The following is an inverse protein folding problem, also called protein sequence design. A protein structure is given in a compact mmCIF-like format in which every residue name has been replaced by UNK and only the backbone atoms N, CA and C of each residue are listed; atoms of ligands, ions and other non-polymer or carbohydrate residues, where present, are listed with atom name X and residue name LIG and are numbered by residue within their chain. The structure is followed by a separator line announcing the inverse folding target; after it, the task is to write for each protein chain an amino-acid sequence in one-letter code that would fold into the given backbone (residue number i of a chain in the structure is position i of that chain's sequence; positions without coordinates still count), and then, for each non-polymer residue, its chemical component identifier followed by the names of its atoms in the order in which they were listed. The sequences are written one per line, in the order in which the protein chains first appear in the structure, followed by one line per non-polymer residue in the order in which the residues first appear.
data_IF_752534695302
#
_entry.id   IF_752534695302
#
_cell.length_a   1.000
_cell.length_b   1.000
_cell.length_c   1.000
_cell.angle_alpha   90.00
_cell.angle_beta   90.00
_cell.angle_gamma   90.00
#
_symmetry.space_group_name_H-M   'P 1'
#
loop_
_entity.id
_entity.type
_entity.pdbx_description
1 polymer ?
#
# COMPACT_ATOMS: atom_id res chain seq x y z
N UNK A 1 -6.83 13.51 -18.99
CA UNK A 1 -6.99 14.81 -18.80
C UNK A 1 -5.96 15.20 -18.72
N UNK A 2 -6.02 15.18 -17.27
CA UNK A 2 -4.83 15.85 -16.18
C UNK A 2 -3.07 16.26 -16.76
N UNK A 3 -2.73 14.94 -17.20
CA UNK A 3 -1.46 14.77 -18.00
C UNK A 3 -1.66 15.74 -19.22
N UNK A 4 -2.42 15.75 -19.97
CA UNK A 4 -2.62 16.77 -21.43
C UNK A 4 -3.05 18.18 -20.85
N UNK A 5 -3.33 18.71 -20.39
CA UNK A 5 -3.44 20.05 -19.62
C UNK A 5 -2.56 20.83 -19.28
N UNK A 6 -1.62 19.80 -18.21
CA UNK A 6 -0.33 20.42 -17.85
C UNK A 6 0.81 20.38 -18.95
N UNK A 7 0.54 19.52 -20.30
CA UNK A 7 1.47 19.31 -20.78
C UNK A 7 1.34 20.77 -21.66
N UNK A 8 0.00 21.20 -21.71
CA UNK A 8 -0.66 22.04 -22.75
C UNK A 8 -0.06 23.81 -22.26
N UNK A 9 -0.62 23.65 -20.84
CA UNK A 9 -0.49 25.38 -20.21
C UNK A 9 1.20 24.98 -20.09
N UNK A 10 2.13 24.24 -20.18
CA UNK A 10 3.67 24.29 -20.40
C UNK A 10 3.94 25.10 -21.46
N UNK A 11 3.46 23.72 -22.87
CA UNK A 11 3.55 24.64 -24.01
C UNK A 11 3.32 26.24 -24.30
N UNK A 12 2.22 26.44 -23.69
CA UNK A 12 1.41 27.27 -24.80
C UNK A 12 1.93 28.56 -23.60
N UNK A 13 2.06 28.43 -22.48
CA UNK A 13 1.74 29.92 -21.58
C UNK A 13 3.39 29.89 -20.72
N UNK A 14 4.24 28.63 -21.10
CA UNK A 14 5.57 28.82 -20.64
C UNK A 14 5.34 28.81 -18.76
N UNK A 15 4.18 27.88 -18.67
CA UNK A 15 4.36 27.90 -16.87
C UNK A 15 4.97 26.63 -16.38
N UNK A 16 5.66 26.33 -15.41
CA UNK A 16 6.79 25.41 -15.26
C UNK A 16 5.57 24.80 -14.75
N UNK A 17 5.20 23.72 -14.61
CA UNK A 17 4.48 22.04 -14.56
C UNK A 17 5.06 20.92 -15.10
N UNK A 18 5.08 20.12 -14.26
CA UNK A 18 5.46 18.73 -14.61
C UNK A 18 4.38 18.06 -14.17
N UNK A 19 4.36 16.65 -14.87
CA UNK A 19 3.46 15.48 -14.52
C UNK A 19 4.70 14.38 -14.12
N UNK A 20 3.81 13.98 -12.59
CA UNK A 20 4.29 12.99 -11.87
C UNK A 20 3.51 11.44 -12.28
N UNK A 21 3.70 10.33 -12.66
CA UNK A 21 3.36 9.16 -12.73
C UNK A 21 3.75 8.55 -11.77
N UNK A 22 2.89 8.80 -10.71
CA UNK A 22 3.44 7.75 -9.15
C UNK A 22 2.65 6.50 -9.42
N UNK A 23 3.44 5.42 -8.70
CA UNK A 23 2.83 4.03 -8.83
C UNK A 23 2.30 4.20 -7.19
N UNK A 24 1.50 2.89 -7.25
CA UNK A 24 1.63 2.79 -5.40
C UNK A 24 2.38 3.39 -4.32
N UNK A 25 2.09 4.36 -4.22
CA UNK A 25 2.79 4.99 -3.04
C UNK A 25 2.03 4.88 -1.51
N UNK A 26 2.50 3.86 -0.54
CA UNK A 26 1.70 3.85 0.50
C UNK A 26 2.53 4.30 1.79
N UNK A 27 2.04 4.98 3.06
CA UNK A 27 2.47 4.73 4.07
C UNK A 27 1.20 4.53 5.67
N UNK A 28 1.48 4.52 6.55
CA UNK A 28 0.43 4.74 7.91
C UNK A 28 -0.68 5.38 7.25
N UNK A 29 -0.74 6.98 6.44
CA UNK A 29 -1.68 7.87 6.24
C UNK A 29 -2.23 7.56 5.23
N UNK A 30 -2.25 6.14 4.70
CA UNK A 30 -2.99 5.72 3.21
C UNK A 30 -3.98 5.56 4.01
N UNK A 31 -5.52 6.01 2.55
CA UNK A 31 -6.84 5.81 2.97
C UNK A 31 -7.03 4.25 3.35
N UNK A 32 -8.09 3.83 4.34
CA UNK A 32 -8.21 2.56 4.72
C UNK A 32 -8.68 1.36 3.85
N UNK A 33 -9.39 2.24 3.04
CA UNK A 33 -9.96 1.30 1.98
C UNK A 33 -9.13 0.93 0.90
N UNK A 34 -8.21 0.95 0.83
CA UNK A 34 -6.89 0.40 0.48
C UNK A 34 -6.26 -0.44 0.49
N UNK A 35 -5.79 -1.60 -0.52
CA UNK A 35 -5.21 -2.97 -0.28
C UNK A 35 -4.08 -3.14 0.67
N UNK A 36 -3.40 -2.43 1.07
CA UNK A 36 -2.59 -1.97 1.74
C UNK A 36 -2.97 -2.46 3.11
N UNK A 37 -3.61 -0.99 3.58
CA UNK A 37 -4.01 -0.49 4.67
C UNK A 37 -4.86 -1.56 5.18
N UNK A 38 -6.05 -2.08 4.55
CA UNK A 38 -6.74 -3.02 4.84
C UNK A 38 -6.42 -4.31 5.87
N UNK A 39 -4.87 -4.61 4.58
CA UNK A 39 -4.16 -5.87 5.48
C UNK A 39 -3.69 -5.67 6.79
N UNK A 40 -2.74 -4.18 6.54
CA UNK A 40 -2.05 -3.72 7.93
C UNK A 40 -2.88 -3.84 9.01
N UNK A 41 -4.26 -3.21 8.74
CA UNK A 41 -4.99 -3.04 10.54
C UNK A 41 -5.78 -4.09 10.50
N UNK A 42 -6.02 -4.82 9.08
CA UNK A 42 -6.39 -6.49 9.81
C UNK A 42 -5.59 -7.31 10.63
N UNK A 43 -4.43 -7.34 10.21
CA UNK A 43 -3.21 -7.94 11.14
C UNK A 43 -3.48 -7.61 12.29
N UNK A 44 -3.22 -5.85 12.53
CA UNK A 44 -3.27 -5.37 13.75
C UNK A 44 -4.63 -5.93 14.90
N UNK A 45 -5.63 -5.58 14.19
CA UNK A 45 -6.90 -5.59 14.93
C UNK A 45 -6.29 -7.85 15.37
N UNK A 46 -6.26 -8.47 14.57
CA UNK A 46 -6.26 -9.41 14.51
C UNK A 46 -5.79 -9.60 15.56
N UNK A 47 -4.52 -9.58 15.66
CA UNK A 47 -3.20 -9.47 17.37
C UNK A 47 -3.94 -8.72 18.49
N UNK A 48 -4.95 -8.19 18.60
CA UNK A 48 -5.93 -7.72 19.60
C UNK A 48 -7.13 -8.56 19.75
N UNK A 49 -7.35 -9.42 18.88
CA UNK A 49 -8.42 -10.16 19.48
C UNK A 49 -9.68 -9.53 18.77
N UNK A 50 -9.64 -8.26 17.94
CA UNK A 50 -10.54 -7.51 17.51
C UNK A 50 -11.24 -7.61 16.16
N UNK A 51 -10.86 -8.68 15.34
CA UNK A 51 -10.93 -9.25 13.88
C UNK A 51 -10.33 -10.49 13.84
N UNK A 52 -11.48 -11.66 13.12
CA UNK A 52 -10.88 -13.06 12.93
C UNK A 52 -9.94 -12.97 11.99
N UNK A 53 -10.74 -12.37 10.91
CA UNK A 53 -10.64 -12.84 9.41
C UNK A 53 -10.72 -11.48 8.87
N UNK A 54 -9.77 -11.40 7.55
CA UNK A 54 -9.26 -10.71 6.64
C UNK A 54 -9.90 -11.05 5.74
N UNK A 55 -10.42 -10.57 4.56
CA UNK A 55 -11.12 -10.78 3.34
C UNK A 55 -10.89 -9.62 2.35
N UNK A 56 -10.45 -10.61 1.15
CA UNK A 56 -9.43 -9.67 -0.10
C UNK A 56 -9.97 -10.37 -1.25
N UNK A 57 -9.40 -9.64 -2.54
CA UNK A 57 -10.34 -10.18 -3.78
C UNK A 57 -8.50 -11.07 -4.19
N UNK A 58 -7.80 -10.69 -5.34
CA UNK A 58 -7.30 -11.80 -6.30
C UNK A 58 -5.69 -11.52 -5.49
N UNK A 59 -5.18 -12.16 -4.86
CA UNK A 59 -3.75 -12.64 -3.79
C UNK A 59 -2.87 -12.51 -4.69
N UNK A 60 -2.75 -13.05 -6.42
CA UNK A 60 -1.84 -13.20 -6.67
C UNK A 60 -1.59 -12.34 -7.95
N UNK A 61 -2.12 -11.17 -7.22
CA UNK A 61 -2.32 -9.46 -8.28
C UNK A 61 -0.79 -9.01 -7.62
N UNK A 62 -0.16 -8.49 -8.74
CA UNK A 62 1.31 -7.60 -8.22
C UNK A 62 1.30 -6.64 -8.42
N UNK A 63 1.62 -5.69 -7.65
CA UNK A 63 1.56 -4.30 -7.74
C UNK A 63 3.32 -3.70 -7.18
N UNK A 64 4.03 -2.64 -8.26
CA UNK A 64 4.61 -2.26 -7.30
C UNK A 64 4.58 -1.03 -5.98
N UNK A 65 4.73 -1.29 -4.71
CA UNK A 65 4.45 -0.50 -3.82
C UNK A 65 5.70 0.25 -3.32
N UNK A 66 5.57 1.56 -3.10
CA UNK A 66 6.66 2.19 -2.67
C UNK A 66 6.40 2.92 -1.43
N UNK A 67 7.09 4.07 -0.79
CA UNK A 67 6.95 4.25 0.20
C UNK A 67 6.91 5.93 0.10
N UNK A 68 5.47 6.48 0.48
CA UNK A 68 4.88 7.54 -0.10
C UNK A 68 6.23 9.42 0.23
N UNK A 69 6.49 9.02 1.58
CA UNK A 69 7.79 9.89 1.60
C UNK A 69 9.24 10.14 0.35
N UNK A 70 9.36 8.86 -0.01
CA UNK A 70 10.01 8.81 -1.36
C UNK A 70 9.89 9.54 -2.78
N UNK A 71 8.30 9.08 -2.56
CA UNK A 71 7.56 10.01 -3.86
C UNK A 71 7.44 11.68 -3.87
N UNK A 72 6.97 12.04 -2.32
CA UNK A 72 7.03 13.41 -1.96
C UNK A 72 8.28 13.86 -2.24
N UNK A 73 9.67 13.43 -2.17
CA UNK A 73 10.77 13.53 -2.37
C UNK A 73 10.97 13.73 -3.98
N UNK A 74 10.31 13.27 -4.64
CA UNK A 74 10.35 12.91 -5.89
C UNK A 74 10.34 14.30 -6.61
N UNK A 75 8.77 13.95 -6.17
CA UNK A 75 7.99 15.87 -6.52
C UNK A 75 8.35 16.83 -6.24
N UNK A 76 9.14 16.57 -5.25
CA UNK A 76 9.81 18.08 -4.83
C UNK A 76 11.19 18.40 -5.59
N UNK A 77 11.86 17.28 -5.62
CA UNK A 77 13.13 17.49 -6.99
C UNK A 77 12.74 17.56 -8.14
N UNK A 78 11.57 17.10 -8.49
CA UNK A 78 10.78 17.67 -9.63
C UNK A 78 11.06 19.19 -10.39
N UNK A 79 10.72 19.71 -9.02
CA UNK A 79 10.15 20.95 -9.46
C UNK A 79 11.56 22.53 -8.77
N UNK A 80 12.60 21.46 -8.36
CA UNK A 80 14.20 22.09 -8.78
C UNK A 80 14.57 22.14 -10.06
N UNK A 81 14.43 21.74 -10.76
CA UNK A 81 15.04 21.98 -12.40
C UNK A 81 14.73 23.19 -13.14
N UNK A 82 15.59 23.63 -13.55
CA UNK A 82 15.81 24.42 -14.51
C UNK A 82 14.56 24.32 -15.66
N UNK A 83 14.48 23.02 -16.20
CA UNK A 83 13.12 23.21 -17.21
C UNK A 83 11.73 22.09 -16.52
N UNK A 84 11.10 22.64 -16.87
CA UNK A 84 9.85 20.83 -16.66
C UNK A 84 10.01 19.65 -17.26
N UNK A 85 9.97 19.16 -16.64
CA UNK A 85 9.65 17.55 -17.50
C UNK A 85 8.86 16.59 -16.42
N UNK A 86 8.20 15.39 -17.41
CA UNK A 86 6.87 14.99 -16.82
C UNK A 86 8.21 13.53 -16.11
N UNK A 87 7.94 12.81 -15.14
CA UNK A 87 8.47 12.19 -14.79
C UNK A 87 7.52 10.40 -13.63
N UNK A 88 7.98 9.29 -14.24
CA UNK A 88 7.37 8.40 -13.75
C UNK A 88 8.15 7.86 -12.27
N UNK A 89 7.76 8.09 -11.01
CA UNK A 89 7.94 7.96 -9.62
C UNK A 89 7.59 6.68 -9.51
N UNK A 90 8.93 5.34 -9.12
CA UNK A 90 8.02 3.69 -8.66
C UNK A 90 9.47 2.92 -8.35
N UNK A 91 9.13 1.96 -7.87
CA UNK A 91 10.60 1.19 -7.55
C UNK A 91 10.97 0.31 -7.93
N UNK A 92 10.49 -0.58 -9.46
CA UNK A 92 10.54 -1.37 -9.94
C UNK A 92 11.00 -2.87 -9.62
N UNK A 93 9.94 -2.53 -8.53
CA UNK A 93 9.90 -3.81 -7.78
C UNK A 93 8.52 -4.24 -7.58
N UNK A 94 8.18 -5.41 -8.00
CA UNK A 94 6.64 -5.60 -7.47
C UNK A 94 6.36 -7.05 -6.54
N UNK A 95 5.41 -6.73 -5.27
CA UNK A 95 5.04 -7.57 -4.60
C UNK A 95 3.40 -7.87 -4.65
N UNK A 96 3.55 -9.24 -4.64
CA UNK A 96 1.92 -9.99 -4.70
C UNK A 96 1.14 -9.80 -3.30
N UNK A 97 0.42 -9.43 -3.78
CA UNK A 97 -1.04 -9.23 -2.55
C UNK A 97 -0.62 -10.51 -1.41
N UNK A 98 -0.40 -11.61 -1.49
CA UNK A 98 -0.66 -12.49 -0.72
C UNK A 98 0.91 -12.46 -0.19
N UNK A 99 1.94 -11.96 -0.84
CA UNK A 99 3.35 -11.55 -0.16
C UNK A 99 3.65 -9.88 1.07
N UNK A 100 2.35 -9.77 0.50
CA UNK A 100 2.51 -8.18 1.40
C UNK A 100 1.39 -9.07 2.98
N UNK A 101 0.38 -9.85 2.57
CA UNK A 101 -0.14 -10.36 3.87
C UNK A 101 0.61 -11.31 4.59
N UNK A 102 1.59 -12.06 4.00
CA UNK A 102 2.50 -12.81 4.89
C UNK A 102 3.56 -12.15 5.35
N UNK A 103 3.98 -11.23 4.68
CA UNK A 103 4.82 -9.73 5.69
C UNK A 103 3.82 -9.25 6.96
N UNK A 104 2.94 -8.90 6.57
CA UNK A 104 2.23 -8.06 7.85
C UNK A 104 1.30 -9.40 8.88
N UNK A 105 1.19 -10.31 8.66
CA UNK A 105 1.14 -11.07 9.15
C UNK A 105 1.95 -11.44 10.28
N UNK A 106 3.25 -11.62 9.87
CA UNK A 106 4.78 -12.30 10.41
C UNK A 106 5.31 -11.02 11.48
N UNK A 107 4.95 -9.75 10.73
CA UNK A 107 5.28 -8.94 12.05
C UNK A 107 4.72 -8.59 13.35
N UNK A 108 3.48 -9.06 13.26
CA UNK A 108 2.67 -9.52 14.47
C UNK A 108 2.91 -10.76 15.36
N UNK A 109 3.77 -11.70 14.51
CA UNK A 109 4.38 -12.88 14.77
C UNK A 109 3.59 -14.05 14.36
N UNK A 110 2.57 -14.18 13.58
CA UNK A 110 1.79 -14.86 13.09
C UNK A 110 2.20 -15.24 11.49
N UNK A 111 2.44 -16.67 11.13
CA UNK A 111 2.86 -17.20 10.03
C UNK A 111 1.67 -17.74 9.46
N UNK A 112 1.46 -18.04 7.79
CA UNK A 112 0.16 -17.97 7.02
C UNK A 112 0.52 -19.66 6.23
N UNK A 113 -0.09 -20.47 6.58
CA UNK A 113 -0.30 -21.22 5.66
C UNK A 113 -1.38 -21.41 4.30
N UNK A 114 -1.30 -21.29 3.26
CA UNK A 114 -2.01 -21.38 2.65
C UNK A 114 -3.07 -22.87 1.64
N UNK A 115 -3.99 -22.43 1.38
CA UNK A 115 -4.48 -23.91 0.91
C UNK A 115 -5.96 -23.81 0.37
N UNK A 116 -6.31 -24.35 -1.24
CA UNK A 116 -7.02 -23.73 -1.99
C UNK A 116 -6.64 -23.03 -3.24
N UNK A 117 -7.36 -22.63 -3.99
CA UNK A 117 -6.44 -21.58 -4.62
C UNK A 117 -7.74 -20.69 -5.45
N UNK A 118 -7.48 -19.67 -6.15
CA UNK A 118 -8.41 -18.28 -6.74
C UNK A 118 -9.31 -17.86 -5.84
N UNK A 119 -10.45 -18.27 -5.96
CA UNK A 119 -11.89 -17.50 -5.20
C UNK A 119 -12.10 -18.77 -3.61
N UNK A 120 -11.63 -20.00 -3.40
CA UNK A 120 -11.70 -21.19 -2.82
C UNK A 120 -10.16 -21.20 -1.63
N UNK A 121 -9.65 -20.16 -1.97
CA UNK A 121 -7.94 -20.13 -1.25
C UNK A 121 -8.28 -19.32 0.00
N UNK A 122 -7.16 -19.77 1.17
CA UNK A 122 -7.90 -19.63 2.32
C UNK A 122 -6.43 -19.44 3.11
N UNK A 123 -6.37 -18.39 3.99
CA UNK A 123 -4.97 -18.85 4.37
C UNK A 123 -5.16 -18.82 6.18
N UNK A 124 -4.28 -19.77 6.74
CA UNK A 124 -4.52 -20.45 7.51
C UNK A 124 -2.80 -19.78 8.59
N UNK A 125 -3.69 -19.00 9.61
CA UNK A 125 -2.73 -19.50 11.04
C UNK A 125 -1.85 -20.43 11.45
N UNK A 126 -0.38 -20.51 11.13
CA UNK A 126 -0.26 -22.26 10.95
C UNK A 126 0.23 -23.00 12.33
N UNK A 127 -0.67 -22.07 13.55
CA UNK A 127 -0.01 -21.95 14.58
C UNK A 127 -1.24 -22.60 15.38
N UNK A 128 -2.75 -21.81 14.78
CA UNK A 128 -3.53 -22.13 15.78
C UNK A 128 -4.66 -22.86 14.58
N UNK A 129 -4.39 -23.14 13.47
CA UNK A 129 -5.01 -23.90 12.20
C UNK A 129 -6.32 -22.77 12.09
N UNK A 130 -6.57 -21.81 12.55
CA UNK A 130 -7.59 -20.82 12.37
C UNK A 130 -7.92 -19.97 10.82
N UNK A 131 -8.83 -19.90 10.17
CA UNK A 131 -9.15 -19.34 9.18
C UNK A 131 -8.63 -18.00 9.56
N UNK A 132 -7.26 -17.28 8.60
CA UNK A 132 -7.24 -15.68 8.92
C UNK A 132 -7.44 -14.77 7.75
N UNK A 133 -7.56 -15.77 6.60
CA UNK A 133 -7.70 -14.97 5.24
C UNK A 133 -8.73 -15.95 4.28
N UNK A 134 -9.56 -14.77 3.75
CA UNK A 134 -10.58 -15.70 2.81
C UNK A 134 -10.37 -15.13 1.82
N UNK A 135 -10.53 -15.22 0.23
CA UNK A 135 -10.90 -14.50 -0.85
C UNK A 135 -12.45 -14.46 -1.02
N UNK A 136 -13.35 -12.94 -1.10
CA UNK A 136 -14.24 -12.80 -0.76
C UNK A 136 -14.52 -12.28 -2.45
N UNK A 137 -15.29 -13.33 -3.44
CA UNK A 137 -15.56 -12.81 -4.74
C UNK A 137 -16.14 -11.62 -5.05
N UNK A 138 -16.41 -10.93 -4.06
CA UNK A 138 -17.56 -9.43 -4.19
C UNK A 138 -15.87 -8.77 -4.59
N UNK A 139 -14.86 -9.30 -4.27
CA UNK A 139 -13.99 -8.08 -4.32
C UNK A 139 -12.79 -8.67 -5.31
N UNK A 140 -13.10 -9.55 -5.98
CA UNK A 140 -12.70 -9.97 -7.34
C UNK A 140 -13.18 -9.64 -8.56
N UNK A 141 -12.09 -9.08 -9.34
CA UNK A 141 -12.19 -8.21 -10.62
C UNK A 141 -12.30 -9.31 -11.80
N UNK A 142 -12.85 -9.54 -12.60
CA UNK A 142 -12.61 -9.96 -13.86
C UNK A 142 -11.59 -9.18 -14.53
N UNK A 143 -11.60 -7.91 -14.38
CA UNK A 143 -10.32 -7.45 -15.89
C UNK A 143 -9.19 -6.81 -14.46
N UNK A 144 -9.01 -7.66 -13.58
CA UNK A 144 -7.42 -7.14 -12.51
C UNK A 144 -6.64 -7.18 -13.42
N UNK A 145 -6.08 -5.92 -13.14
CA UNK A 145 -4.48 -5.71 -13.57
C UNK A 145 -3.64 -6.39 -13.00
N UNK A 146 -3.06 -7.96 -14.15
CA UNK A 146 -2.20 -8.96 -12.93
C UNK A 146 -1.15 -8.23 -12.51
N UNK A 147 -0.41 -7.56 -13.67
CA UNK A 147 1.12 -7.04 -13.23
C UNK A 147 0.82 -5.18 -13.76
N UNK A 148 1.45 -4.51 -12.47
CA UNK A 148 1.79 -3.46 -12.44
C UNK A 148 3.12 -2.87 -12.26
N UNK A 149 4.24 -2.69 -12.72
CA UNK A 149 5.39 -1.97 -12.49
C UNK A 149 5.98 -0.29 -13.02
N UNK A 150 6.40 -0.19 -12.49
CA UNK A 150 6.96 0.98 -13.17
C UNK A 150 8.76 1.46 -13.80
N UNK A 151 8.65 2.21 -14.55
CA UNK A 151 10.09 2.83 -15.12
C UNK A 151 10.56 3.94 -14.46
N UNK A 152 11.48 3.78 -13.73
CA UNK A 152 11.64 5.11 -13.18
C UNK A 152 13.52 5.76 -13.76
N UNK A 153 13.77 5.13 -14.55
CA UNK A 153 15.01 5.27 -15.29
C UNK A 153 15.41 6.46 -15.33
N UNK A 154 14.27 7.24 -15.97
CA UNK A 154 14.76 8.93 -16.27
C UNK A 154 14.63 9.25 -14.62
N UNK A 155 13.99 9.10 -13.63
CA UNK A 155 13.46 10.02 -12.66
C UNK A 155 14.96 10.24 -11.96
N UNK A 156 16.02 8.44 -11.74
CA UNK A 156 17.08 8.32 -11.25
C UNK A 156 18.08 9.25 -12.47
N UNK A 157 18.21 8.97 -13.77
CA UNK A 157 19.15 9.95 -14.93
C UNK A 157 19.20 10.89 -13.96
N UNK A 158 18.37 11.68 -14.18
CA UNK A 158 17.73 13.37 -14.43
C UNK A 158 17.80 14.37 -13.13
N UNK A 159 17.23 13.66 -11.63
CA UNK A 159 16.94 14.03 -10.56
C UNK A 159 17.77 13.24 -9.58
N UNK A 160 18.33 11.92 -9.53
CA UNK A 160 19.24 11.63 -8.95
C UNK A 160 18.31 10.54 -7.98
N UNK A 161 16.84 10.52 -8.35
CA UNK A 161 15.98 9.96 -7.29
C UNK A 161 16.03 8.85 -7.36
N UNK A 162 15.90 8.27 -6.14
CA UNK A 162 15.72 6.66 -6.37
C UNK A 162 14.89 6.54 -4.51
N UNK A 163 14.26 5.11 -4.71
CA UNK A 163 13.15 4.77 -3.54
C UNK A 163 14.34 4.28 -2.69
N UNK A 164 14.13 4.86 -1.26
CA UNK A 164 15.30 4.87 -0.21
C UNK A 164 14.68 3.51 0.85
N UNK A 165 13.17 3.29 0.76
CA UNK A 165 12.82 2.02 1.99
C UNK A 165 12.10 0.96 1.00
N UNK A 166 12.46 -0.48 1.35
CA UNK A 166 11.68 -1.24 0.93
C UNK A 166 10.38 -1.53 0.90
N UNK A 167 9.77 -2.72 0.82
CA UNK A 167 8.58 -3.10 0.88
C UNK A 167 7.89 -3.62 2.15
N UNK A 168 9.39 -4.36 2.87
CA UNK A 168 9.48 -4.76 3.88
C UNK A 168 9.56 -3.53 5.08
N UNK A 169 10.23 -2.36 4.99
CA UNK A 169 10.25 -1.64 6.11
C UNK A 169 8.66 -0.40 5.77
N UNK A 170 8.27 -0.20 4.87
CA UNK A 170 7.12 0.01 4.72
C UNK A 170 5.85 -0.95 5.47
N UNK A 171 6.01 -1.94 5.35
CA UNK A 171 5.29 -3.28 5.78
C UNK A 171 4.83 -2.81 7.50
N UNK A 172 6.35 -3.07 7.71
CA UNK A 172 6.77 -3.05 8.87
C UNK A 172 6.33 -1.69 9.85
N UNK A 173 6.77 -0.82 9.14
CA UNK A 173 6.10 0.56 9.32
C UNK A 173 4.57 0.79 9.82
N UNK A 174 4.13 0.47 8.81
CA UNK A 174 2.39 0.43 8.75
C UNK A 174 1.72 -0.44 9.55
N UNK A 175 2.39 -1.48 9.93
CA UNK A 175 1.73 -2.62 11.04
C UNK A 175 2.32 -1.93 11.92
N UNK A 176 2.90 -1.24 12.45
CA UNK A 176 3.34 -1.11 13.97
C UNK A 176 2.76 -0.02 14.12
N UNK A 177 2.61 1.17 13.12
CA UNK A 177 1.27 2.10 13.15
C UNK A 177 -0.23 2.29 13.67
N UNK A 178 -0.17 0.73 12.94
CA UNK A 178 -1.82 0.60 13.56
C UNK A 178 -1.94 -0.44 14.78
N UNK A 179 -1.15 -0.89 15.18
CA UNK A 179 -0.94 -1.55 16.46
C UNK A 179 -1.22 -0.43 17.45
N UNK A 180 -0.35 0.31 17.40
CA UNK A 180 -0.30 1.55 18.33
C UNK A 180 -1.31 2.35 18.44
N UNK A 181 -2.17 2.48 16.98
CA UNK A 181 -3.38 2.99 17.11
C UNK A 181 -4.42 2.31 17.28
N UNK A 182 -4.61 1.16 17.55
CA UNK A 182 -5.60 0.41 17.62
C UNK A 182 -5.03 -0.02 19.77
N UNK A 183 -4.06 -0.05 20.16
CA UNK A 183 -3.96 -0.27 21.33
C UNK A 183 -4.25 1.27 22.17
N UNK A 184 -4.05 1.94 21.53
CA UNK A 184 -4.38 3.53 21.91
C UNK A 184 -6.02 3.57 22.04
N UNK A 185 -6.66 3.74 20.97
CA UNK A 185 -8.04 3.49 21.00
C UNK A 185 -8.99 2.32 22.17
N UNK A 186 -8.14 1.40 21.85
CA UNK A 186 -9.10 -0.14 23.53
C UNK A 186 -8.37 1.18 24.54
N UNK A 187 -7.59 1.51 24.77
CA UNK A 187 -7.22 2.31 26.22
C UNK A 187 -8.22 3.43 26.29
N UNK A 188 -8.36 4.29 25.69
CA UNK A 188 -9.46 5.38 25.43
C UNK A 188 -11.01 5.05 25.69
N UNK A 189 -11.38 3.19 25.01
CA UNK A 189 -12.53 2.72 25.14
C UNK A 189 -12.66 2.44 26.95
N UNK A 190 -11.52 1.48 27.62
CA UNK A 190 -11.46 1.16 28.72
C UNK A 190 -11.61 2.26 29.55
N UNK A 191 -11.10 3.59 29.23
CA UNK A 191 -11.57 4.84 30.06
C UNK A 191 -12.49 5.39 30.03
N UNK A 192 -13.52 4.86 29.39
CA UNK A 192 -15.23 5.76 29.23
C UNK A 192 -15.27 6.38 27.88
N UNK A 193 -13.81 7.01 26.86
CA UNK A 193 -14.22 7.55 26.02
C UNK A 193 -14.55 7.20 24.74
N UNK A 194 -15.22 8.01 23.96
CA UNK A 194 -15.61 7.50 22.59
C UNK A 194 -14.68 7.43 21.59
N UNK A 195 -14.38 6.37 20.80
CA UNK A 195 -13.69 6.39 19.48
C UNK A 195 -14.03 6.45 18.78
N UNK A 196 -13.74 7.45 17.38
CA UNK A 196 -14.21 7.39 16.31
C UNK A 196 -13.89 6.37 15.87
N UNK A 197 -15.00 5.42 15.47
CA UNK A 197 -14.69 4.17 14.18
C UNK A 197 -14.72 4.69 12.98
N UNK A 198 -13.80 3.97 12.08
CA UNK A 198 -13.50 4.19 10.48
C UNK A 198 -14.57 3.38 10.31
N UNK A 199 -15.84 3.49 9.53
CA UNK A 199 -16.50 2.42 8.94
C UNK A 199 -16.01 2.00 7.80
N UNK A 200 -15.85 0.81 7.72
CA UNK A 200 -15.13 0.11 6.27
C UNK A 200 -16.20 0.31 5.53
#
# INVERSE_FOLDING_TARGET
YAFWICKNYREAYNIFTCNGILFNHESPLRGETFVTRKITRAAAKYKMGLQKKLFLGNLDAKRDWGHAQDYVEGMWLMMQQDEPEDYVLATGTTTAVREFVEMSFKEIGVELRWEGTGVDEKGFDSATNEVVVEVDPSYFRPTEVELLVGDASKAKKNLGWEPKRTVQQLCSEMVKSDLDRFTRDRYLMEGGHEVIQSHE
#
